data_IF_132925222872
#
_entry.id   IF_132925222872
#
_cell.length_a   1.000
_cell.length_b   1.000
_cell.length_c   1.000
_cell.angle_alpha   90.00
_cell.angle_beta   90.00
_cell.angle_gamma   90.00
#
_symmetry.space_group_name_H-M   'P 1'
#
loop_
_entity.id
_entity.type
_entity.pdbx_description
1 polymer ?
#
# COMPACT_ATOMS: atom_id res chain seq x y z
N UNK A 1 16.05 11.90 -9.83
CA UNK A 1 16.03 10.33 -9.49
C UNK A 1 16.39 10.65 -8.06
N UNK A 2 16.16 9.97 -7.08
CA UNK A 2 16.49 9.69 -5.86
C UNK A 2 16.96 8.55 -5.60
N UNK A 3 16.26 7.40 -6.01
CA UNK A 3 16.10 6.36 -5.92
C UNK A 3 14.72 5.58 -6.86
N UNK A 4 14.66 4.44 -6.37
CA UNK A 4 13.91 3.31 -7.05
C UNK A 4 13.14 2.45 -6.20
N UNK A 5 12.17 1.66 -6.08
CA UNK A 5 11.69 0.64 -5.39
C UNK A 5 11.01 -0.73 -6.79
N UNK A 6 11.53 -2.05 -6.48
CA UNK A 6 10.68 -2.56 -7.61
C UNK A 6 9.86 -3.75 -6.93
N UNK A 7 8.26 -4.01 -7.33
CA UNK A 7 7.63 -4.62 -6.49
C UNK A 7 8.59 -5.95 -6.17
N UNK A 8 8.43 -6.45 -5.23
CA UNK A 8 9.13 -7.81 -4.72
C UNK A 8 8.17 -9.07 -4.74
N UNK A 9 6.93 -9.16 -4.58
CA UNK A 9 5.48 -9.85 -4.67
C UNK A 9 4.78 -9.83 -5.88
N UNK A 10 5.32 -10.79 -7.05
CA UNK A 10 4.47 -10.34 -7.96
C UNK A 10 3.43 -11.06 -8.17
N UNK A 11 2.13 -10.59 -8.93
CA UNK A 11 0.84 -11.14 -9.03
C UNK A 11 1.19 -12.49 -10.29
N UNK A 12 0.35 -13.56 -10.30
CA UNK A 12 0.45 -14.61 -11.15
C UNK A 12 0.29 -13.83 -12.50
N UNK A 13 -0.66 -12.63 -13.07
CA UNK A 13 -0.73 -11.66 -14.32
C UNK A 13 0.33 -10.85 -14.59
N UNK A 14 1.29 -10.77 -13.90
CA UNK A 14 2.46 -9.98 -13.50
C UNK A 14 4.15 -10.25 -14.51
N UNK A 15 3.54 -11.96 -15.13
CA UNK A 15 4.80 -12.17 -16.16
C UNK A 15 6.01 -11.39 -16.70
N UNK A 16 5.60 -10.72 -17.05
CA UNK A 16 6.31 -9.53 -18.09
C UNK A 16 7.50 -8.87 -16.56
N UNK A 17 7.12 -8.71 -15.72
CA UNK A 17 7.99 -7.60 -15.07
C UNK A 17 9.29 -8.96 -14.35
N UNK A 18 10.36 -8.40 -13.67
CA UNK A 18 11.07 -9.27 -12.66
C UNK A 18 10.69 -8.58 -11.22
N UNK A 19 10.68 -9.34 -10.25
CA UNK A 19 10.91 -9.19 -8.92
C UNK A 19 12.23 -7.93 -8.61
N UNK A 20 11.74 -7.66 -7.56
CA UNK A 20 12.82 -6.47 -7.20
C UNK A 20 13.36 -7.71 -5.82
N UNK A 21 14.63 -7.10 -5.64
CA UNK A 21 15.08 -8.06 -4.43
C UNK A 21 16.05 -7.09 -3.13
N UNK A 22 15.96 -5.56 -3.86
CA UNK A 22 16.27 -4.63 -2.81
C UNK A 22 15.24 -3.76 -1.81
N UNK A 23 15.16 -3.31 -0.55
CA UNK A 23 14.46 -2.59 0.21
C UNK A 23 14.94 -1.24 0.54
N UNK A 24 15.00 -0.59 -0.70
CA UNK A 24 15.35 0.74 -0.12
C UNK A 24 14.73 1.86 0.64
N UNK A 25 15.25 2.78 1.80
CA UNK A 25 14.80 3.63 2.93
C UNK A 25 14.80 4.76 1.46
N UNK A 26 13.81 5.97 1.95
CA UNK A 26 13.63 7.22 1.18
C UNK A 26 13.41 7.88 2.25
N UNK A 27 14.15 9.62 1.94
CA UNK A 27 13.64 10.29 2.70
C UNK A 27 13.21 11.78 2.33
N UNK A 28 11.90 12.56 2.86
CA UNK A 28 11.72 13.52 2.28
C UNK A 28 10.69 13.88 3.46
N UNK A 29 10.58 15.82 3.22
CA UNK A 29 10.44 16.30 4.56
C UNK A 29 10.92 15.78 6.03
N UNK A 30 11.69 15.10 6.16
CA UNK A 30 12.20 14.96 7.49
C UNK A 30 11.60 13.25 7.60
N UNK A 31 10.33 12.74 7.12
CA UNK A 31 10.16 11.54 7.30
C UNK A 31 11.41 10.34 6.33
N UNK A 32 11.36 9.38 6.97
CA UNK A 32 12.17 8.21 6.12
C UNK A 32 11.21 7.13 5.93
N UNK A 33 11.29 6.99 5.17
CA UNK A 33 9.65 5.98 4.46
C UNK A 33 10.69 4.88 3.58
N UNK A 34 9.94 3.71 3.69
CA UNK A 34 10.00 2.85 2.57
C UNK A 34 8.25 2.50 1.50
N UNK A 35 8.73 1.82 0.72
CA UNK A 35 7.36 1.71 -0.49
C UNK A 35 7.17 -0.20 -0.38
N UNK A 36 6.33 -0.32 -0.47
CA UNK A 36 5.56 -1.68 -0.66
C UNK A 36 4.59 -1.07 -1.35
N UNK A 37 4.11 -1.87 -2.99
CA UNK A 37 3.82 -1.84 -3.71
C UNK A 37 2.39 -2.72 -3.87
N UNK A 38 1.41 -2.14 -3.38
CA UNK A 38 -0.17 -3.28 -4.04
C UNK A 38 -0.16 -4.48 -3.25
N UNK A 39 0.46 -5.60 -3.75
CA UNK A 39 0.54 -7.03 -3.46
C UNK A 39 1.63 -7.83 -2.27
N UNK A 40 2.18 -6.55 -2.27
CA UNK A 40 3.49 -6.54 -1.06
C UNK A 40 3.36 -6.62 0.17
N UNK A 41 1.89 -5.52 0.26
CA UNK A 41 1.52 -5.59 1.78
C UNK A 41 0.42 -6.90 2.52
N UNK A 42 0.18 -7.84 1.42
CA UNK A 42 0.14 -8.92 1.87
C UNK A 42 0.87 -9.86 2.54
N UNK A 43 2.77 -9.51 2.44
CA UNK A 43 3.76 -10.39 3.34
C UNK A 43 3.96 -9.56 4.05
N UNK A 44 4.26 -10.05 5.54
CA UNK A 44 5.15 -9.54 6.33
C UNK A 44 6.28 -9.35 6.06
N UNK A 45 7.03 -10.34 5.09
CA UNK A 45 8.45 -10.47 5.01
C UNK A 45 9.05 -8.28 4.50
N UNK A 46 7.92 -8.17 3.90
CA UNK A 46 8.56 -7.09 3.00
C UNK A 46 7.94 -5.72 4.25
N UNK A 47 7.39 -6.12 4.98
CA UNK A 47 7.03 -4.69 5.62
C UNK A 47 7.77 -4.59 6.85
N UNK A 48 8.44 -5.84 7.28
CA UNK A 48 10.10 -5.74 7.86
C UNK A 48 10.79 -5.27 7.34
N UNK A 49 11.10 -5.74 6.26
CA UNK A 49 12.54 -5.30 5.36
C UNK A 49 12.51 -4.00 5.30
N UNK A 50 11.25 -3.03 5.69
CA UNK A 50 10.86 -1.11 5.07
C UNK A 50 11.54 -1.12 6.95
N UNK A 51 11.07 -1.79 7.64
CA UNK A 51 11.38 -1.35 9.11
C UNK A 51 13.08 -1.63 9.62
N UNK A 52 13.27 -2.69 9.14
CA UNK A 52 14.91 -2.63 9.25
C UNK A 52 15.25 -1.83 8.72
N UNK A 53 15.35 -1.15 7.71
CA UNK A 53 15.80 0.51 7.12
C UNK A 53 15.48 1.61 8.36
N UNK A 54 15.07 1.18 9.43
CA UNK A 54 14.43 2.47 10.62
C UNK A 54 13.85 3.37 9.77
N UNK A 55 13.31 3.18 8.35
CA UNK A 55 11.72 4.15 8.06
C UNK A 55 10.36 4.07 9.27
N UNK A 56 9.88 5.22 9.34
CA UNK A 56 8.75 5.04 10.07
C UNK A 56 7.58 4.88 9.72
N UNK A 57 7.35 5.38 8.13
CA UNK A 57 6.49 5.21 7.16
C UNK A 57 6.48 3.86 6.13
N UNK A 58 5.99 3.06 5.51
CA UNK A 58 5.21 2.66 4.53
C UNK A 58 4.52 3.55 3.56
N UNK A 59 5.11 3.95 2.09
CA UNK A 59 4.03 4.38 1.56
C UNK A 59 3.85 2.81 0.21
N UNK A 60 2.05 2.74 0.45
CA UNK A 60 1.87 1.53 -0.42
C UNK A 60 0.71 2.37 -1.90
N UNK A 61 1.36 2.48 -3.32
CA UNK A 61 1.16 2.88 -4.34
C UNK A 61 0.33 1.28 -4.90
N UNK A 62 -1.06 1.54 -5.40
CA UNK A 62 -1.75 0.21 -5.68
C UNK A 62 -2.86 0.87 -6.75
N UNK A 63 -2.57 -0.48 -7.37
CA UNK A 63 -3.90 -0.65 -8.22
C UNK A 63 -4.66 -1.58 -8.08
N UNK A 64 -5.44 -1.91 -7.30
CA UNK A 64 -6.45 -3.06 -7.02
C UNK A 64 -7.93 -3.26 -7.87
N UNK A 65 -7.67 -2.83 -9.08
CA UNK A 65 -8.57 -3.13 -10.39
C UNK A 65 -8.73 -4.59 -10.82
N UNK A 66 -10.23 -5.30 -10.79
CA UNK A 66 -10.45 -6.47 -10.50
C UNK A 66 -11.61 -6.46 -11.28
N UNK A 67 -12.01 -7.71 -11.49
CA UNK A 67 -13.35 -8.34 -12.34
C UNK A 67 -14.15 -8.26 -10.87
N UNK A 68 -15.12 -7.64 -11.32
CA UNK A 68 -16.68 -7.34 -10.30
C UNK A 68 -16.13 -8.57 -8.63
N UNK A 69 -16.69 -9.57 -9.08
CA UNK A 69 -16.68 -10.29 -8.22
C UNK A 69 -15.10 -10.05 -7.05
N UNK A 70 -14.28 -10.64 -7.65
CA UNK A 70 -13.12 -10.33 -7.16
C UNK A 70 -12.70 -9.44 -6.26
N UNK A 71 -12.88 -7.76 -6.54
CA UNK A 71 -13.57 -6.50 -6.17
C UNK A 71 -13.92 -6.68 -4.93
N UNK A 72 -15.20 -7.47 -5.27
CA UNK A 72 -16.47 -7.50 -3.79
C UNK A 72 -15.86 -8.28 -2.67
N UNK A 73 -15.23 -9.49 -3.08
CA UNK A 73 -14.41 -10.37 -2.10
C UNK A 73 -13.51 -9.62 -1.35
N UNK A 74 -12.64 -8.62 -2.04
CA UNK A 74 -11.14 -8.04 -1.60
C UNK A 74 -11.23 -6.61 -0.25
N UNK A 75 -13.05 -6.11 -1.01
CA UNK A 75 -13.38 -4.52 -0.67
C UNK A 75 -12.73 -4.45 0.63
N UNK A 76 -13.30 -5.14 1.63
CA UNK A 76 -13.47 -5.10 2.99
C UNK A 76 -11.70 -5.78 4.12
N UNK A 77 -10.60 -6.14 2.70
CA UNK A 77 -10.09 -6.88 2.92
C UNK A 77 -8.21 -5.93 2.97
N UNK A 78 -8.85 -4.96 2.12
CA UNK A 78 -7.51 -4.17 2.16
C UNK A 78 -6.85 -3.83 2.91
N UNK A 79 -7.84 -3.06 4.00
CA UNK A 79 -7.28 -2.56 5.15
C UNK A 79 -6.47 -3.25 6.10
N UNK A 80 -7.59 -4.08 6.95
CA UNK A 80 -6.80 -5.56 7.45
C UNK A 80 -5.72 -5.73 6.91
N UNK A 81 -5.35 -6.30 6.04
CA UNK A 81 -4.20 -6.75 5.48
C UNK A 81 -2.97 -6.00 5.66
N UNK A 82 -3.24 -4.35 5.38
CA UNK A 82 -2.48 -3.06 5.71
C UNK A 82 -2.29 -2.83 7.53
N UNK A 83 -3.49 -3.34 8.19
CA UNK A 83 -3.35 -3.09 9.43
C UNK A 83 -2.48 -3.61 10.17
N UNK A 84 -2.51 -5.23 9.37
CA UNK A 84 -1.37 -6.10 10.01
C UNK A 84 0.29 -5.76 10.15
N UNK A 85 0.40 -5.49 9.06
CA UNK A 85 1.58 -4.69 8.27
C UNK A 85 1.80 -3.66 9.10
N UNK A 86 1.61 -2.54 10.22
CA UNK A 86 0.89 -1.57 11.02
C UNK A 86 1.54 -2.19 12.27
N UNK A 87 0.99 -3.21 12.50
CA UNK A 87 1.18 -3.83 14.15
C UNK A 87 1.85 -4.24 13.81
N UNK A 88 2.50 -5.44 12.96
CA UNK A 88 4.08 -6.14 13.32
C UNK A 88 5.19 -5.27 13.28
N UNK A 89 5.14 -3.94 12.64
CA UNK A 89 5.80 -3.20 12.23
C UNK A 89 6.15 -1.78 12.97
N UNK A 90 5.35 -1.86 13.58
CA UNK A 90 5.14 -0.31 14.11
C UNK A 90 5.40 1.09 13.77
N UNK A 91 4.71 0.26 12.15
CA UNK A 91 5.12 1.76 11.40
C UNK A 91 3.66 2.43 10.86
N UNK A 92 3.77 3.69 10.56
CA UNK A 92 2.50 4.05 9.90
C UNK A 92 2.66 3.73 8.25
N UNK A 93 1.18 3.79 7.78
CA UNK A 93 0.87 2.98 6.51
C UNK A 93 0.18 4.42 5.31
N UNK A 94 0.64 4.59 4.63
CA UNK A 94 -0.50 5.34 3.61
C UNK A 94 -0.21 4.78 2.44
N UNK A 95 -1.62 4.64 1.75
CA UNK A 95 -1.94 4.17 0.69
C UNK A 95 -2.31 4.72 0.01
N UNK A 96 -2.17 4.93 -1.65
CA UNK A 96 -2.68 5.35 -2.86
C UNK A 96 -3.03 4.56 -3.67
N UNK A 97 -3.94 4.09 -3.90
CA UNK A 97 -5.26 3.25 -4.57
C UNK A 97 -6.23 3.65 -5.58
N UNK A 98 -6.71 3.08 -7.06
CA UNK A 98 -7.55 3.69 -8.02
C UNK A 98 -8.83 2.81 -6.90
N UNK A 99 -9.52 4.11 -7.91
CA UNK A 99 -10.87 3.61 -7.76
C UNK A 99 -11.83 3.74 -9.25
N UNK A 100 -12.87 3.03 -9.62
CA UNK A 100 -13.86 3.59 -10.67
C UNK A 100 -13.97 2.39 -11.50
N UNK A 101 -14.23 2.48 -12.52
CA UNK A 101 -14.83 1.11 -13.50
C UNK A 101 -14.15 1.07 -14.62
N UNK A 102 -13.58 -0.09 -15.22
CA UNK A 102 -12.97 -0.10 -16.82
C UNK A 102 -13.50 -1.72 -17.32
N UNK A 103 -14.57 -1.53 -18.15
CA UNK A 103 -15.37 -2.69 -18.47
C UNK A 103 -15.63 -3.18 -18.04
N UNK A 104 -15.62 -4.90 -17.37
CA UNK A 104 -15.69 -5.06 -16.46
C UNK A 104 -14.84 -5.24 -15.44
N UNK A 105 -14.07 -4.80 -14.77
CA UNK A 105 -13.17 -4.40 -13.67
C UNK A 105 -14.07 -3.26 -12.86
N UNK A 106 -13.37 -3.05 -12.04
CA UNK A 106 -14.13 -1.89 -10.60
C UNK A 106 -12.88 -2.44 -9.32
N UNK A 107 -12.51 -1.11 -9.08
CA UNK A 107 -11.81 -0.78 -7.90
C UNK A 107 -12.19 0.15 -7.24
N UNK A 108 -12.51 -0.25 -6.08
CA UNK A 108 -13.02 0.24 -4.96
C UNK A 108 -11.57 0.28 -3.93
N UNK A 109 -10.37 0.15 -4.16
CA UNK A 109 -8.88 0.19 -3.08
C UNK A 109 -9.07 1.22 -2.58
N UNK A 110 -9.28 1.27 -1.31
CA UNK A 110 -9.07 2.54 -0.21
C UNK A 110 -7.37 3.29 -0.36
N UNK A 111 -8.04 4.33 -0.20
CA UNK A 111 -6.65 5.66 -0.32
C UNK A 111 -7.09 5.83 1.25
N UNK A 112 -5.75 5.52 2.06
CA UNK A 112 -6.14 5.80 3.42
C UNK A 112 -4.49 6.01 3.91
N UNK A 113 -4.60 6.38 5.38
CA UNK A 113 -3.80 6.41 6.08
C UNK A 113 -4.04 5.42 7.32
N UNK A 114 -3.37 4.50 7.76
CA UNK A 114 -3.13 3.81 9.08
C UNK A 114 -1.91 3.89 10.34
N UNK A 115 -2.39 4.20 11.20
CA UNK A 115 -1.55 4.45 12.78
C UNK A 115 -0.50 3.16 12.98
N UNK A 116 0.09 3.27 13.84
CA UNK A 116 0.78 1.59 14.13
C UNK A 116 -0.08 0.84 14.93
N UNK A 117 -1.08 1.23 15.13
CA UNK A 117 -2.29 0.13 16.08
C UNK A 117 -2.83 -0.08 14.76
N UNK A 118 -2.56 0.11 13.88
CA UNK A 118 -3.52 -0.73 12.72
C UNK A 118 -4.84 -0.20 12.74
N UNK A 119 -5.01 1.58 12.93
CA UNK A 119 -6.24 1.69 12.89
C UNK A 119 -6.10 2.73 11.68
N UNK A 120 -7.39 2.80 10.85
CA UNK A 120 -7.55 3.58 9.70
C UNK A 120 -8.01 5.15 10.77
N UNK A 121 -6.84 6.12 10.32
CA UNK A 121 -7.32 7.36 10.89
C UNK A 121 -7.79 8.11 10.04
N UNK A 122 -7.71 8.00 8.58
CA UNK A 122 -8.15 8.84 7.62
C UNK A 122 -7.93 8.07 6.13
N UNK A 123 -9.54 8.12 5.26
CA UNK A 123 -9.64 7.16 4.25
C UNK A 123 -10.34 8.53 3.46
N UNK A 124 -10.61 8.33 1.99
CA UNK A 124 -11.17 8.93 1.25
C UNK A 124 -12.48 7.81 1.27
N UNK A 125 -13.45 7.99 0.45
CA UNK A 125 -14.91 7.83 0.08
C UNK A 125 -14.17 6.37 -1.15
N UNK A 126 -14.93 5.38 -0.89
CA UNK A 126 -14.15 4.07 -1.91
C UNK A 126 -14.54 4.55 -3.36
N UNK A 127 -15.55 4.91 -3.42
CA UNK A 127 -15.96 5.20 -4.86
C UNK A 127 -16.04 6.53 -5.37
N UNK A 128 -15.00 7.28 -5.03
CA UNK A 128 -14.91 8.81 -5.08
C UNK A 128 -13.67 8.85 -5.42
N UNK A 129 -12.50 9.40 -6.41
CA UNK A 129 -11.32 10.26 -6.64
C UNK A 129 -11.15 11.23 -5.58
N UNK A 130 -10.58 11.87 -5.16
CA UNK A 130 -10.04 12.91 -4.20
C UNK A 130 -8.41 12.72 -3.93
N UNK A 131 -8.36 13.83 -2.94
CA UNK A 131 -7.04 13.88 -2.75
C UNK A 131 -7.00 14.19 -0.83
N UNK A 132 -6.07 12.81 0.01
CA UNK A 132 -6.23 12.90 1.05
C UNK A 132 -4.73 13.60 1.57
N UNK A 133 -5.28 14.25 2.24
CA UNK A 133 -3.89 15.31 3.46
C UNK A 133 -4.28 14.72 4.73
N UNK A 134 -2.84 14.52 5.16
CA UNK A 134 -2.94 13.98 6.58
C UNK A 134 -1.65 14.73 7.06
N UNK A 135 -1.38 15.13 8.22
CA UNK A 135 -0.10 15.50 8.81
C UNK A 135 0.12 14.56 9.81
N UNK A 136 1.31 13.70 9.82
CA UNK A 136 1.76 13.03 10.55
C UNK A 136 2.47 13.72 11.50
N UNK A 137 2.24 12.81 12.80
CA UNK A 137 2.58 13.29 14.27
C UNK A 137 4.28 13.55 14.34
#
# INVERSE_FOLDING_TARGET
>A
LVGRYRKTHLLAGETCFTPGTDTPAFEAGGVRFGINICYDTNFADTARAVADTGATLIVCPANNMMRRAAAESWRDRHNPARAERCRETGLWLISADVTGERGERVAWGPTAVLNPQGEVVAQLPLEAPGLLVFDLP
#
